data_IF_711920556353
#
_entry.id   IF_711920556353
#
_cell.length_a   1.000
_cell.length_b   1.000
_cell.length_c   1.000
_cell.angle_alpha   90.00
_cell.angle_beta   90.00
_cell.angle_gamma   90.00
#
_symmetry.space_group_name_H-M   'P 1'
#
loop_
_entity.id
_entity.type
_entity.pdbx_description
1 polymer ?
#
# COMPACT_ATOMS: atom_id res chain seq x y z
N UNK A 1 -14.80 -3.02 -2.72
CA UNK A 1 -14.43 -3.99 -2.09
C UNK A 1 -12.79 -3.46 -1.24
N UNK A 2 -12.18 -3.78 -2.08
CA UNK A 2 -10.58 -3.67 -2.16
C UNK A 2 -10.12 -2.45 -1.11
N UNK A 3 -10.43 -1.30 -1.60
CA UNK A 3 -10.47 -0.26 -0.64
C UNK A 3 -10.88 -0.46 0.61
N UNK A 4 -11.58 -0.83 1.33
CA UNK A 4 -12.15 -0.71 2.53
C UNK A 4 -11.75 -1.78 3.32
N UNK A 5 -11.36 -3.40 2.57
CA UNK A 5 -10.44 -4.27 3.07
C UNK A 5 -8.70 -3.30 3.69
N UNK A 6 -8.43 -2.77 2.42
CA UNK A 6 -7.31 -2.13 2.82
C UNK A 6 -6.79 -1.09 3.77
N UNK A 7 -8.50 -0.42 3.89
CA UNK A 7 -8.56 0.73 5.03
C UNK A 7 -8.48 0.01 6.50
N UNK A 8 -9.65 -1.16 6.21
CA UNK A 8 -9.60 -1.47 7.85
C UNK A 8 -8.24 -2.76 7.92
N UNK A 9 -7.29 -3.05 6.87
CA UNK A 9 -6.18 -3.30 7.19
C UNK A 9 -4.30 -2.24 8.06
N UNK A 10 -4.72 -1.19 7.26
CA UNK A 10 -4.28 0.06 7.22
C UNK A 10 -4.68 0.54 9.23
N UNK A 11 -5.97 0.40 9.47
CA UNK A 11 -6.58 0.61 10.83
C UNK A 11 -5.77 -0.40 11.92
N UNK A 12 -5.93 -1.30 12.02
CA UNK A 12 -5.29 -2.45 12.23
C UNK A 12 -4.08 -2.55 12.68
N UNK A 13 -3.39 -2.37 11.59
CA UNK A 13 -1.88 -2.27 12.20
C UNK A 13 -0.84 -1.02 12.27
N UNK A 14 -2.28 -0.01 12.66
CA UNK A 14 -1.51 1.27 12.78
C UNK A 14 -1.03 2.31 12.40
N UNK A 15 -1.03 1.94 10.88
CA UNK A 15 -0.54 2.32 9.77
C UNK A 15 -0.98 3.39 9.15
N UNK A 16 -0.27 4.78 8.90
CA UNK A 16 -1.12 5.94 8.13
C UNK A 16 -0.35 6.24 6.65
N UNK A 17 -0.86 6.39 5.69
CA UNK A 17 -0.08 7.05 4.73
C UNK A 17 0.12 8.74 4.61
N UNK A 18 1.46 8.72 4.59
CA UNK A 18 1.99 10.31 4.32
C UNK A 18 2.44 10.58 3.14
N UNK A 19 2.26 11.58 2.68
CA UNK A 19 3.06 12.44 1.14
C UNK A 19 1.71 11.95 -0.29
N UNK A 20 1.91 11.88 -1.24
CA UNK A 20 1.33 11.62 -2.49
C UNK A 20 1.59 10.89 -3.51
N UNK A 21 0.74 10.44 -4.09
CA UNK A 21 1.17 9.48 -5.10
C UNK A 21 1.72 10.03 -5.94
N UNK A 22 2.67 9.90 -6.79
CA UNK A 22 3.37 10.62 -8.00
C UNK A 22 2.32 10.61 -8.90
N UNK A 23 2.39 12.08 -9.65
CA UNK A 23 0.85 12.04 -10.81
C UNK A 23 1.43 11.12 -12.21
N UNK A 24 2.55 10.96 -12.47
CA UNK A 24 3.45 10.23 -13.42
C UNK A 24 2.74 8.79 -13.68
N UNK A 25 2.29 8.83 -14.82
CA UNK A 25 2.00 7.05 -15.36
C UNK A 25 2.32 6.07 -14.80
N UNK A 26 4.11 6.18 -14.90
CA UNK A 26 4.66 4.84 -14.46
C UNK A 26 5.14 5.53 -13.08
N UNK A 27 5.34 4.82 -12.31
CA UNK A 27 6.99 5.14 -11.14
C UNK A 27 7.18 3.67 -10.33
N UNK A 28 7.74 3.97 -9.96
CA UNK A 28 8.48 2.28 -8.99
C UNK A 28 8.25 2.39 -7.77
N UNK A 29 7.03 1.97 -7.26
CA UNK A 29 6.51 1.64 -5.58
C UNK A 29 7.92 0.70 -4.96
N UNK A 30 8.91 1.28 -3.75
CA UNK A 30 9.80 0.40 -3.03
C UNK A 30 8.76 -0.20 -1.63
N UNK A 31 9.02 -1.31 -1.53
CA UNK A 31 8.46 -2.27 -0.26
C UNK A 31 9.88 -2.42 0.52
N UNK A 32 10.24 -2.25 1.12
CA UNK A 32 12.20 -2.92 1.78
C UNK A 32 11.11 -3.98 2.41
N UNK A 33 11.36 -5.72 2.79
CA UNK A 33 11.15 -6.06 3.46
C UNK A 33 11.84 -6.40 5.16
N UNK A 34 11.58 -6.04 5.95
CA UNK A 34 11.83 -6.16 7.29
C UNK A 34 12.58 -7.64 7.94
N UNK A 35 11.40 -8.55 7.90
CA UNK A 35 11.33 -9.87 8.36
C UNK A 35 10.70 -10.29 7.99
N UNK A 36 9.12 -10.62 8.03
CA UNK A 36 7.99 -11.98 8.01
C UNK A 36 7.35 -11.14 6.81
N UNK A 37 7.52 -10.37 6.22
CA UNK A 37 7.08 -10.50 4.35
C UNK A 37 5.35 -9.65 4.85
N UNK A 38 5.66 -9.43 6.06
CA UNK A 38 3.82 -8.49 6.42
C UNK A 38 4.08 -7.23 5.37
N UNK A 39 5.45 -6.53 5.14
CA UNK A 39 5.67 -5.38 4.09
C UNK A 39 5.05 -5.47 2.98
N UNK A 40 4.34 -6.65 2.32
CA UNK A 40 3.56 -6.97 1.37
C UNK A 40 2.27 -6.60 1.72
N UNK A 41 2.12 -6.97 3.07
CA UNK A 41 0.21 -6.69 3.10
C UNK A 41 0.10 -5.42 3.14
N UNK A 42 0.89 -4.71 3.97
CA UNK A 42 0.99 -3.41 4.11
C UNK A 42 0.95 -2.80 2.22
N UNK A 43 1.96 -2.92 1.81
CA UNK A 43 1.90 -2.80 0.17
C UNK A 43 0.41 -2.94 -0.23
N UNK A 44 -0.06 -3.82 -0.53
CA UNK A 44 -1.19 -4.02 -1.09
C UNK A 44 -2.18 -3.23 -0.31
N UNK A 45 -2.76 -3.49 0.80
CA UNK A 45 -3.25 -2.40 1.55
C UNK A 45 -3.24 -0.75 1.48
N UNK A 46 -2.22 -0.59 1.31
CA UNK A 46 -1.67 1.05 0.50
C UNK A 46 -2.12 1.14 -0.44
N UNK A 47 -1.97 0.33 -1.36
CA UNK A 47 -1.89 0.35 -3.24
C UNK A 47 -3.56 0.34 -3.44
N UNK A 48 -4.32 -0.34 -2.54
CA UNK A 48 -5.53 -0.65 -2.44
C UNK A 48 -6.69 0.46 -1.84
N UNK A 49 -5.99 1.05 -1.39
CA UNK A 49 -6.44 2.62 -0.71
C UNK A 49 -6.57 3.64 -1.71
N UNK A 50 -5.24 3.86 -1.84
CA UNK A 50 -4.64 4.97 -2.66
C UNK A 50 -5.12 4.92 -4.56
N UNK A 51 -5.45 3.66 -4.94
CA UNK A 51 -5.74 3.08 -6.11
C UNK A 51 -4.52 2.88 -7.34
N UNK A 52 -3.70 2.63 -6.58
CA UNK A 52 -2.88 2.27 -7.26
C UNK A 52 -2.92 0.82 -7.88
N UNK A 53 -2.61 0.30 -9.01
CA UNK A 53 -2.68 -0.70 -9.59
C UNK A 53 -1.16 -1.50 -9.74
N UNK A 54 -0.76 -2.30 -8.94
CA UNK A 54 0.12 -3.06 -8.84
C UNK A 54 0.66 -3.81 -10.44
N UNK A 55 1.54 -4.00 -11.36
CA UNK A 55 2.20 -5.14 -12.03
C UNK A 55 3.30 -5.41 -11.69
N UNK A 56 3.68 -6.62 -11.94
CA UNK A 56 4.46 -7.95 -11.42
C UNK A 56 5.62 -7.32 -12.66
#
# INVERSE_FOLDING_TARGET
MRRLLGRLVLLLSGWRFEGAVPKDKKFVLIAAPHTSNWDLILLLALAAVVGVEISW
#
